data_IF_604551427908
#
_entry.id   IF_604551427908
#
_cell.length_a   1.000
_cell.length_b   1.000
_cell.length_c   1.000
_cell.angle_alpha   90.00
_cell.angle_beta   90.00
_cell.angle_gamma   90.00
#
_symmetry.space_group_name_H-M   'P 1'
#
loop_
_entity.id
_entity.type
_entity.pdbx_description
1 polymer ?
#
# COMPACT_ATOMS: atom_id res chain seq x y z
N UNK A 1 22.80 22.19 70.69
CA UNK A 1 21.96 22.39 69.79
C UNK A 1 22.41 22.50 68.15
N UNK A 2 21.26 21.53 67.94
CA UNK A 2 20.82 21.00 66.18
C UNK A 2 21.38 22.08 65.28
N UNK A 3 22.05 21.79 64.16
CA UNK A 3 21.26 21.90 62.76
C UNK A 3 21.97 21.90 61.70
N UNK A 4 21.76 20.73 60.71
CA UNK A 4 22.12 20.32 59.19
C UNK A 4 22.88 21.09 58.38
N UNK A 5 23.54 20.47 57.71
CA UNK A 5 24.15 20.68 56.29
C UNK A 5 22.94 20.75 54.84
N UNK A 6 22.73 20.97 53.68
CA UNK A 6 23.68 21.71 53.32
C UNK A 6 22.81 22.63 52.24
N UNK A 7 23.59 23.09 51.24
CA UNK A 7 22.91 23.09 49.28
C UNK A 7 24.74 24.08 48.94
N UNK A 8 24.88 23.09 48.38
CA UNK A 8 25.87 23.45 47.22
C UNK A 8 25.26 24.25 45.29
N UNK A 9 25.62 25.32 45.52
CA UNK A 9 25.54 26.08 44.50
C UNK A 9 26.18 25.73 43.10
N UNK A 10 25.88 25.86 42.27
CA UNK A 10 25.10 25.88 40.74
C UNK A 10 26.98 26.16 39.57
N UNK A 11 27.18 24.76 39.24
CA UNK A 11 28.24 25.09 37.97
C UNK A 11 28.64 24.06 37.13
N UNK A 12 27.58 22.73 36.67
CA UNK A 12 28.34 22.16 35.51
C UNK A 12 27.61 22.28 33.95
N UNK A 13 28.29 23.31 33.12
CA UNK A 13 28.09 23.18 31.53
C UNK A 13 27.95 22.01 31.46
N UNK A 14 26.51 21.31 30.83
CA UNK A 14 26.18 20.31 30.34
C UNK A 14 26.76 20.57 28.51
N UNK A 15 27.45 20.63 27.88
CA UNK A 15 26.82 20.43 26.29
C UNK A 15 25.96 19.03 26.08
N UNK A 16 24.82 19.50 25.43
CA UNK A 16 24.13 18.84 24.74
C UNK A 16 24.59 18.96 23.66
N UNK A 17 25.04 17.48 23.06
CA UNK A 17 25.29 17.44 21.60
C UNK A 17 23.81 16.84 21.31
N UNK A 18 23.19 18.19 20.29
CA UNK A 18 22.00 17.82 19.51
C UNK A 18 22.40 16.99 18.48
N UNK A 19 22.02 15.70 18.64
CA UNK A 19 21.75 14.53 17.44
C UNK A 19 20.44 15.05 16.62
N UNK A 20 21.03 15.84 15.20
CA UNK A 20 20.23 15.55 14.61
C UNK A 20 19.72 14.30 14.07
N UNK A 21 18.67 13.67 14.46
CA UNK A 21 17.87 12.73 13.67
C UNK A 21 17.03 13.00 12.47
N UNK A 22 18.15 13.01 11.62
CA UNK A 22 17.78 13.33 10.08
C UNK A 22 16.80 11.83 9.87
N UNK A 23 15.33 12.54 9.64
CA UNK A 23 14.47 11.37 9.15
C UNK A 23 14.89 11.26 7.87
N UNK A 24 15.03 9.57 7.65
CA UNK A 24 15.14 9.50 6.62
C UNK A 24 14.00 9.38 5.24
N UNK A 25 13.80 9.75 4.48
CA UNK A 25 12.29 10.01 3.70
C UNK A 25 11.73 8.34 3.38
N UNK A 26 11.21 8.82 4.10
CA UNK A 26 10.18 7.33 4.14
C UNK A 26 9.40 6.60 2.54
N UNK A 27 10.10 6.03 1.85
CA UNK A 27 10.05 5.29 1.40
C UNK A 27 8.63 4.87 0.48
N UNK A 28 8.23 6.01 -0.09
CA UNK A 28 6.52 5.49 -0.18
C UNK A 28 6.21 4.71 -1.26
N UNK A 29 5.18 3.76 -0.49
CA UNK A 29 5.02 2.61 -1.30
C UNK A 29 4.14 2.47 -2.37
N UNK A 30 4.68 2.18 -4.07
CA UNK A 30 3.89 1.53 -4.56
C UNK A 30 2.49 0.83 -4.38
N UNK A 31 1.58 1.27 -5.19
CA UNK A 31 0.40 1.07 -4.90
C UNK A 31 0.35 -0.92 -5.92
N UNK A 32 -0.49 -1.81 -5.40
CA UNK A 32 -0.71 -2.62 -6.35
C UNK A 32 -1.94 -3.06 -6.32
N UNK A 33 -2.63 -2.66 -7.47
CA UNK A 33 -4.20 -3.02 -7.72
C UNK A 33 -4.66 -4.44 -7.60
N UNK A 34 -5.36 -5.38 -7.11
CA UNK A 34 -5.92 -6.80 -6.85
C UNK A 34 -7.53 -6.87 -7.49
N UNK A 35 -7.82 -7.29 -8.81
CA UNK A 35 -8.95 -7.21 -9.11
C UNK A 35 -9.48 -8.69 -8.98
N UNK A 36 -10.67 -9.02 -8.34
CA UNK A 36 -11.47 -10.58 -8.29
C UNK A 36 -12.42 -10.49 -8.78
N UNK A 37 -13.55 -11.67 -8.69
CA UNK A 37 -14.48 -12.14 -9.01
C UNK A 37 -15.24 -11.58 -7.00
N UNK A 38 -16.46 -12.03 -6.58
CA UNK A 38 -16.88 -11.86 -5.67
C UNK A 38 -16.13 -13.15 -4.51
N UNK A 39 -15.29 -12.25 -3.08
CA UNK A 39 -14.67 -13.21 -2.41
C UNK A 39 -15.72 -13.72 -0.94
N UNK A 40 -17.28 -13.87 -1.47
CA UNK A 40 -18.57 -14.79 -1.12
C UNK A 40 -17.83 -16.24 -1.46
N UNK A 41 -17.22 -16.50 -2.97
CA UNK A 41 -16.68 -17.88 -2.95
C UNK A 41 -15.11 -17.74 -1.95
N UNK A 42 -15.22 -19.12 -1.48
CA UNK A 42 -14.05 -19.34 -1.17
C UNK A 42 -12.59 -18.82 -1.54
N UNK A 43 -12.96 -19.60 -3.23
CA UNK A 43 -11.55 -19.30 -3.93
C UNK A 43 -11.25 -18.08 -4.41
N UNK A 44 -12.19 -17.29 -4.55
CA UNK A 44 -11.58 -15.98 -4.96
C UNK A 44 -11.39 -14.90 -3.64
N UNK A 45 -11.40 -15.47 -2.80
CA UNK A 45 -11.41 -14.87 -1.30
C UNK A 45 -9.54 -15.46 -1.46
N UNK A 46 -9.20 -16.26 -1.45
CA UNK A 46 -8.01 -16.65 -1.10
C UNK A 46 -7.10 -16.78 -2.07
N UNK A 47 -7.74 -16.21 -3.29
CA UNK A 47 -6.65 -15.14 -4.33
C UNK A 47 -6.44 -13.85 -3.74
N UNK A 48 -7.66 -13.14 -3.18
CA UNK A 48 -7.17 -11.85 -2.90
C UNK A 48 -6.64 -12.21 -1.90
N UNK A 49 -6.42 -12.75 -1.07
CA UNK A 49 -6.03 -12.78 0.47
C UNK A 49 -4.36 -12.54 0.49
N UNK A 50 -4.12 -14.20 -0.60
CA UNK A 50 -2.43 -14.54 -1.02
C UNK A 50 -2.28 -13.51 -2.06
N UNK A 51 -2.80 -12.90 -2.80
CA UNK A 51 -2.17 -12.15 -3.66
C UNK A 51 -1.91 -10.47 -2.47
N UNK A 52 -2.59 -9.48 -2.14
CA UNK A 52 -2.27 -8.88 -1.27
C UNK A 52 -1.23 -9.67 -0.24
N UNK A 53 -1.22 -10.37 0.29
CA UNK A 53 -0.55 -10.67 1.75
C UNK A 53 1.15 -11.14 0.74
N UNK A 54 1.33 -11.53 -0.45
CA UNK A 54 2.39 -11.66 -1.13
C UNK A 54 2.93 -10.16 -1.68
N UNK A 55 1.57 -9.10 -2.00
CA UNK A 55 2.11 -7.77 -2.33
C UNK A 55 2.94 -7.05 -1.51
N UNK A 56 2.16 -6.95 -0.29
CA UNK A 56 2.53 -6.77 1.28
C UNK A 56 3.90 -6.75 1.99
N UNK A 57 4.64 -8.14 1.56
CA UNK A 57 5.49 -9.17 1.60
C UNK A 57 6.47 -8.25 1.26
N UNK A 58 6.48 -7.95 -0.38
CA UNK A 58 7.31 -7.45 -1.13
C UNK A 58 7.90 -5.61 -1.19
N UNK A 59 6.65 -5.42 -0.17
CA UNK A 59 6.56 -3.48 0.08
C UNK A 59 5.84 -2.43 -0.46
N UNK A 60 4.70 -3.74 -1.21
CA UNK A 60 3.70 -2.58 -1.82
C UNK A 60 2.61 -2.66 -0.84
N UNK A 61 2.01 -1.31 -1.50
CA UNK A 61 0.34 -1.14 -0.86
C UNK A 61 -0.63 -1.73 -1.83
N UNK A 62 -1.64 -2.02 -1.12
CA UNK A 62 -3.07 -3.02 -1.36
C UNK A 62 -4.10 -2.74 -1.52
N UNK A 63 -4.65 -2.26 -2.93
CA UNK A 63 -6.36 -2.18 -3.21
C UNK A 63 -6.83 -3.53 -3.91
N UNK A 64 -7.82 -4.15 -2.43
CA UNK A 64 -8.56 -5.23 -3.46
C UNK A 64 -9.68 -4.84 -3.63
N UNK A 65 -10.17 -4.65 -5.23
CA UNK A 65 -11.16 -3.80 -5.83
C UNK A 65 -12.32 -5.78 -6.35
N UNK A 66 -13.69 -5.47 -6.57
CA UNK A 66 -14.27 -6.63 -6.54
C UNK A 66 -15.40 -6.47 -7.87
N UNK A 67 -15.56 -7.42 -9.06
CA UNK A 67 -15.68 -6.65 -10.21
C UNK A 67 -17.30 -7.91 -9.85
N UNK A 68 -17.44 -8.62 -9.01
CA UNK A 68 -18.68 -9.58 -9.35
C UNK A 68 -19.14 -9.98 -10.69
N UNK A 69 -17.99 -10.53 -11.29
CA UNK A 69 -18.44 -10.98 -12.74
C UNK A 69 -18.72 -9.81 -13.61
N UNK A 70 -18.99 -8.97 -13.76
CA UNK A 70 -19.39 -7.91 -14.12
C UNK A 70 -18.11 -6.73 -15.06
N UNK A 71 -18.12 -7.07 -16.26
CA UNK A 71 -16.98 -6.94 -17.04
C UNK A 71 -17.21 -5.41 -17.61
N UNK A 72 -17.94 -4.70 -17.43
CA UNK A 72 -18.19 -3.28 -17.12
C UNK A 72 -17.63 -2.58 -15.79
N UNK A 73 -18.16 -3.31 -14.99
CA UNK A 73 -17.28 -2.78 -13.39
C UNK A 73 -15.94 -3.42 -13.20
N UNK A 74 -15.73 -4.39 -14.15
CA UNK A 74 -13.90 -4.17 -14.38
C UNK A 74 -13.40 -3.35 -15.25
N UNK A 75 -13.91 -3.20 -16.07
CA UNK A 75 -13.40 -1.77 -16.79
C UNK A 75 -12.80 -0.46 -15.90
N UNK A 76 -14.04 -0.27 -15.25
CA UNK A 76 -14.07 1.02 -14.42
C UNK A 76 -12.99 1.06 -13.00
N UNK A 77 -13.05 -0.41 -12.28
CA UNK A 77 -11.96 -0.98 -11.57
C UNK A 77 -10.08 -0.54 -12.12
N UNK A 78 -10.36 -0.74 -13.22
CA UNK A 78 -9.53 -0.34 -14.55
C UNK A 78 -9.16 1.04 -13.79
N UNK A 79 -10.23 1.78 -14.76
CA UNK A 79 -9.99 3.04 -14.75
C UNK A 79 -9.41 3.73 -13.49
N UNK A 80 -9.97 3.34 -12.10
CA UNK A 80 -9.57 3.65 -10.66
C UNK A 80 -7.94 3.08 -10.53
N UNK A 81 -7.96 1.65 -10.81
CA UNK A 81 -6.39 1.47 -10.80
C UNK A 81 -5.04 2.81 -11.28
N UNK A 82 -5.74 3.00 -12.81
CA UNK A 82 -4.60 3.72 -13.38
C UNK A 82 -4.88 5.69 -12.74
N UNK A 83 -5.86 5.41 -12.16
CA UNK A 83 -6.48 7.35 -11.46
C UNK A 83 -5.46 7.22 -10.15
N UNK A 84 -5.30 6.02 -9.26
CA UNK A 84 -4.49 5.82 -7.89
C UNK A 84 -3.23 5.58 -8.85
N UNK A 85 -2.60 5.42 -9.69
CA UNK A 85 -1.39 5.61 -10.26
C UNK A 85 -1.04 3.82 -9.53
N UNK A 86 -1.51 2.91 -9.80
CA UNK A 86 -0.79 1.58 -9.12
C UNK A 86 -0.03 1.16 -9.84
N UNK A 87 1.23 1.02 -9.40
CA UNK A 87 2.53 0.00 -10.40
C UNK A 87 1.96 -0.98 -11.08
N UNK A 88 1.26 -1.90 -10.59
CA UNK A 88 0.53 -2.75 -11.30
C UNK A 88 -0.77 -3.23 -11.26
N UNK A 89 -1.40 -3.96 -11.80
CA UNK A 89 -2.56 -4.76 -11.69
C UNK A 89 -2.89 -6.20 -11.66
N UNK A 90 -3.47 -7.07 -10.59
CA UNK A 90 -3.64 -8.43 -10.40
C UNK A 90 -4.77 -8.74 -11.10
N UNK A 91 -5.31 -9.24 -11.84
CA UNK A 91 -6.78 -9.53 -12.68
C UNK A 91 -6.94 -10.71 -12.49
N UNK A 92 -8.19 -11.70 -11.83
CA UNK A 92 -9.10 -12.74 -11.86
C UNK A 92 -9.63 -12.10 -12.97
N UNK A 93 -10.37 -12.30 -14.06
CA UNK A 93 -11.11 -11.76 -15.02
C UNK A 93 -12.80 -12.23 -14.95
N UNK A 94 -13.52 -11.21 -15.40
CA UNK A 94 -15.11 -11.14 -15.42
C UNK A 94 -15.43 -11.51 -17.16
N UNK A 95 -14.50 -12.30 -17.86
CA UNK A 95 -14.82 -12.57 -19.09
C UNK A 95 -13.15 -12.56 -20.22
N UNK A 96 -12.59 -13.41 -20.62
CA UNK A 96 -10.94 -13.19 -21.23
C UNK A 96 -11.61 -12.39 -22.27
N UNK A 97 -12.66 -12.21 -23.20
CA UNK A 97 -12.98 -11.38 -24.65
C UNK A 97 -13.27 -9.84 -24.11
N UNK A 98 -13.84 -9.42 -23.15
CA UNK A 98 -14.43 -8.74 -22.29
C UNK A 98 -13.46 -7.63 -21.31
N UNK A 99 -12.14 -8.44 -20.94
CA UNK A 99 -10.64 -8.17 -20.36
C UNK A 99 -9.75 -7.55 -21.43
N UNK A 100 -9.70 -7.66 -23.04
CA UNK A 100 -8.98 -7.18 -23.80
C UNK A 100 -8.30 -5.59 -23.78
N UNK A 101 -9.71 -4.63 -24.02
CA UNK A 101 -9.63 -3.27 -23.80
C UNK A 101 -9.74 -2.91 -22.37
N UNK A 102 -9.67 -3.56 -21.30
CA UNK A 102 -9.43 -2.94 -19.83
C UNK A 102 -7.70 -3.19 -19.69
N UNK A 103 -7.10 -4.26 -20.50
CA UNK A 103 -5.66 -5.06 -20.09
C UNK A 103 -4.86 -3.56 -21.14
N UNK A 104 -5.69 -3.33 -22.38
CA UNK A 104 -4.67 -2.35 -23.07
C UNK A 104 -4.90 -0.66 -22.66
N UNK A 105 -5.84 -0.71 -21.88
CA UNK A 105 -6.11 0.95 -21.19
C UNK A 105 -4.73 0.67 -20.34
N UNK A 106 -4.95 0.02 -19.53
CA UNK A 106 -3.80 -0.10 -18.35
C UNK A 106 -2.12 -0.17 -18.55
N UNK A 107 -1.51 -0.84 -20.00
CA UNK A 107 -0.51 -0.94 -20.82
C UNK A 107 -0.46 0.78 -21.78
N UNK A 108 -1.26 1.43 -21.90
CA UNK A 108 -1.44 2.58 -22.66
C UNK A 108 -1.06 3.74 -21.69
N UNK A 109 -1.30 3.37 -20.42
CA UNK A 109 -1.17 4.08 -19.13
C UNK A 109 0.47 3.92 -18.45
N UNK A 110 0.96 2.68 -19.34
CA UNK A 110 2.00 2.16 -18.64
C UNK A 110 2.27 1.01 -17.19
N UNK A 111 0.99 0.71 -16.96
CA UNK A 111 0.70 0.06 -15.89
C UNK A 111 0.71 -1.75 -16.08
N UNK A 112 1.60 -2.27 -15.97
CA UNK A 112 1.45 -3.87 -16.25
C UNK A 112 -0.11 -4.84 -15.67
N UNK A 113 -0.67 -5.36 -16.21
CA UNK A 113 -1.86 -5.49 -15.78
C UNK A 113 -1.93 -7.52 -15.82
#
# INVERSE_FOLDING_TARGET
MEFSRPSADHSHLLFTAGALIQSLPAQQKKLLAIIVPSPENPFFKAEAEASAARAQALGYDTLTLVHNDDPVKQDQLFDTAIARKAAAIILDNAGADATVAAVKKAKNAGIPS
#
